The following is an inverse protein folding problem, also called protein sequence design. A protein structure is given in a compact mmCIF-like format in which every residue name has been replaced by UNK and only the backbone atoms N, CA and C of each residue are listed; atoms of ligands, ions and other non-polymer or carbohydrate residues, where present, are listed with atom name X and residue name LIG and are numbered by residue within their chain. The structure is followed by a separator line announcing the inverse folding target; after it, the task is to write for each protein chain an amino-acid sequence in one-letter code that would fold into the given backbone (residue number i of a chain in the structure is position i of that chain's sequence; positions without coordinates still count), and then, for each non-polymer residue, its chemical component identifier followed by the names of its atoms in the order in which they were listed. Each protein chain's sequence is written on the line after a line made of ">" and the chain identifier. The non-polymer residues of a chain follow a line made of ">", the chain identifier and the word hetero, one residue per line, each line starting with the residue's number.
data_IF_159595605918
#
_entry.id   IF_159595605918
#
_cell.length_a   1.000
_cell.length_b   1.000
_cell.length_c   1.000
_cell.angle_alpha   90.00
_cell.angle_beta   90.00
_cell.angle_gamma   90.00
#
_symmetry.space_group_name_H-M   'P 1'
#
loop_
_entity.id
_entity.type
_entity.pdbx_description
1 polymer ?
#
# COMPACT_ATOMS: atom_id res chain seq x y z
N UNK A 1 -5.90 -27.64 18.68
CA UNK A 1 -6.71 -26.22 19.75
C UNK A 1 -7.08 -25.88 18.10
N UNK A 2 -8.44 -25.83 17.99
CA UNK A 2 -9.39 -25.34 16.91
C UNK A 2 -10.43 -23.69 17.96
N UNK A 3 -9.61 -22.51 17.66
CA UNK A 3 -10.35 -21.46 18.22
C UNK A 3 -9.88 -20.82 16.80
N UNK A 4 -10.93 -20.66 16.02
CA UNK A 4 -10.84 -19.83 15.15
C UNK A 4 -10.28 -18.31 15.27
N UNK A 5 -9.24 -17.83 15.23
CA UNK A 5 -8.48 -16.69 15.47
C UNK A 5 -9.77 -15.08 14.83
N UNK A 6 -10.19 -14.60 15.12
CA UNK A 6 -11.11 -13.50 15.01
C UNK A 6 -10.37 -12.29 14.10
N UNK A 7 -11.01 -11.84 13.39
CA UNK A 7 -10.90 -10.54 13.04
C UNK A 7 -10.91 -9.24 13.73
N UNK A 8 -10.19 -8.78 14.28
CA UNK A 8 -10.76 -7.75 15.53
C UNK A 8 -10.13 -6.37 14.82
N UNK A 9 -11.13 -5.63 15.22
CA UNK A 9 -10.56 -3.90 15.25
C UNK A 9 -9.75 -3.55 16.04
N UNK A 10 -8.49 -3.24 16.36
CA UNK A 10 -7.44 -2.26 16.90
C UNK A 10 -7.54 -0.71 16.94
N UNK A 11 -8.29 -0.26 15.96
CA UNK A 11 -7.67 1.07 16.19
C UNK A 11 -8.79 2.05 14.92
N UNK A 12 -9.32 2.37 15.31
CA UNK A 12 -10.92 3.43 14.69
C UNK A 12 -11.20 4.46 15.10
N UNK A 13 -10.12 5.40 14.37
CA UNK A 13 -9.96 7.34 14.06
C UNK A 13 -11.13 7.61 13.49
N UNK A 14 -12.05 8.48 13.73
CA UNK A 14 -12.96 9.57 13.35
C UNK A 14 -12.26 10.90 13.59
N UNK A 15 -12.37 11.34 12.25
CA UNK A 15 -11.57 13.38 12.63
C UNK A 15 -12.85 13.52 11.91
N UNK A 16 -13.42 14.49 12.15
CA UNK A 16 -14.50 15.60 11.72
C UNK A 16 -14.04 17.11 11.94
N UNK A 17 -12.72 17.73 12.22
CA UNK A 17 -12.25 18.43 12.26
C UNK A 17 -11.84 19.02 11.17
N UNK A 18 -11.07 18.38 10.47
CA UNK A 18 -10.69 18.50 9.08
C UNK A 18 -8.94 18.78 9.32
N UNK A 19 -8.48 19.04 8.22
CA UNK A 19 -7.01 19.34 7.90
C UNK A 19 -6.80 20.60 7.55
N UNK A 20 -6.50 21.85 8.07
CA UNK A 20 -5.60 23.01 7.09
C UNK A 20 -4.35 21.96 5.88
N UNK A 21 -4.20 23.42 4.66
CA UNK A 21 -3.02 22.90 4.07
C UNK A 21 -2.29 23.07 4.78
N UNK A 22 -1.07 21.88 4.41
CA UNK A 22 -0.19 21.80 4.57
C UNK A 22 0.06 21.18 6.22
N UNK A 23 -1.15 20.83 6.59
CA UNK A 23 -1.20 20.11 7.84
C UNK A 23 -0.69 18.66 7.92
N UNK A 24 -0.17 18.18 9.14
CA UNK A 24 0.24 16.86 9.21
C UNK A 24 -0.38 16.74 10.77
N UNK A 25 -1.47 15.47 11.42
CA UNK A 25 -2.16 15.52 11.87
C UNK A 25 -1.75 13.74 12.73
N UNK A 26 -1.17 13.78 13.95
CA UNK A 26 -1.00 12.40 14.27
C UNK A 26 -2.15 11.85 15.29
N UNK A 27 -2.49 10.16 15.23
CA UNK A 27 -3.55 9.86 16.50
C UNK A 27 -2.42 8.94 16.95
N UNK A 28 -2.85 9.03 18.15
CA UNK A 28 -1.80 7.59 18.60
C UNK A 28 -3.29 7.06 19.33
N UNK A 29 -2.54 5.74 20.07
CA UNK A 29 -3.94 4.94 20.96
C UNK A 29 -3.57 5.04 22.24
N UNK A 30 -2.96 5.93 23.37
CA UNK A 30 -2.77 6.66 23.98
C UNK A 30 -4.47 6.07 24.99
N UNK A 31 -4.34 5.36 25.90
CA UNK A 31 -5.54 5.01 26.61
C UNK A 31 -5.90 3.10 26.73
N UNK A 32 -5.60 2.38 26.08
CA UNK A 32 -5.81 0.82 25.74
C UNK A 32 -5.71 0.29 26.71
N UNK A 33 -7.14 -0.30 27.04
CA UNK A 33 -7.42 -1.78 27.75
C UNK A 33 -7.24 -2.77 26.90
N UNK A 34 -7.37 -3.87 27.38
CA UNK A 34 -7.01 -5.04 26.83
C UNK A 34 -7.93 -5.97 25.71
N UNK A 35 -9.41 -5.43 25.54
CA UNK A 35 -10.15 -5.68 24.92
C UNK A 35 -11.54 -5.42 24.48
N UNK A 36 -11.62 -3.91 24.34
CA UNK A 36 -12.08 -2.96 23.34
C UNK A 36 -12.13 -2.15 22.01
N UNK A 37 -13.01 -1.71 21.12
CA UNK A 37 -12.85 -1.02 19.79
C UNK A 37 -12.86 -0.05 20.37
N UNK A 38 -11.43 1.05 20.07
CA UNK A 38 -12.09 2.78 20.36
C UNK A 38 -12.06 3.68 19.86
N UNK A 39 -13.24 4.48 19.93
CA UNK A 39 -12.85 5.86 19.11
C UNK A 39 -12.04 6.97 19.44
N UNK A 40 -11.27 7.42 18.72
CA UNK A 40 -10.28 8.34 19.02
C UNK A 40 -10.39 9.96 18.17
N UNK A 41 -10.47 10.75 19.40
CA UNK A 41 -10.48 12.45 18.74
C UNK A 41 -9.06 13.02 18.68
N UNK A 42 -8.75 13.87 18.46
CA UNK A 42 -7.81 14.32 18.19
C UNK A 42 -6.87 15.32 19.36
N UNK A 43 -5.44 15.23 20.20
CA UNK A 43 -4.80 15.60 21.44
C UNK A 43 -5.22 15.12 22.27
N UNK A 44 -4.26 14.95 22.71
CA UNK A 44 -3.53 14.75 24.42
C UNK A 44 -3.27 13.11 24.82
N UNK A 45 -2.17 12.70 24.94
CA UNK A 45 -1.17 12.39 26.00
C UNK A 45 -0.70 10.79 25.83
N UNK A 46 0.41 10.80 26.12
CA UNK A 46 1.48 9.37 26.06
C UNK A 46 1.54 8.21 25.83
N UNK A 47 2.32 7.44 24.92
CA UNK A 47 2.56 5.94 25.15
C UNK A 47 1.72 4.93 26.09
N UNK A 48 0.75 4.06 25.15
CA UNK A 48 0.14 3.14 25.28
C UNK A 48 0.92 1.64 25.54
N UNK A 49 1.18 0.98 26.22
CA UNK A 49 2.03 -0.34 26.51
C UNK A 49 0.96 -0.98 26.38
N UNK A 50 0.69 -2.11 25.65
CA UNK A 50 0.28 -3.63 25.27
C UNK A 50 -0.12 -4.19 26.19
N UNK A 51 -0.71 -4.10 27.19
CA UNK A 51 -0.67 -5.32 28.45
C UNK A 51 -0.05 -6.37 28.12
N UNK A 52 0.96 -6.88 28.67
CA UNK A 52 2.05 -7.54 28.61
C UNK A 52 1.61 -9.20 27.69
N UNK A 53 0.34 -9.35 27.66
CA UNK A 53 -0.22 -10.83 27.57
C UNK A 53 -0.45 -11.02 25.85
N UNK A 54 -0.25 -10.15 24.79
CA UNK A 54 -0.35 -10.25 23.90
C UNK A 54 0.99 -9.48 22.86
N UNK A 55 0.26 -10.28 21.72
CA UNK A 55 1.02 -9.51 20.19
C UNK A 55 0.26 -9.24 19.62
N UNK A 56 0.28 -8.36 18.46
CA UNK A 56 -0.45 -7.98 17.25
C UNK A 56 0.06 -7.91 15.91
N UNK A 57 -0.73 -8.34 14.75
CA UNK A 57 -0.86 -8.26 13.68
C UNK A 57 -1.54 -7.94 12.91
N UNK A 58 -1.58 -6.46 12.50
CA UNK A 58 -2.19 -5.50 11.28
C UNK A 58 -2.43 -6.11 10.29
N UNK A 59 -3.41 -6.91 9.88
CA UNK A 59 -3.61 -7.47 7.99
C UNK A 59 -4.66 -6.43 7.18
N UNK A 60 -5.48 -5.56 8.07
CA UNK A 60 -6.49 -5.14 6.94
C UNK A 60 -5.62 -3.57 7.52
N UNK A 61 -6.19 -2.33 6.46
CA UNK A 61 -6.46 -0.97 6.57
C UNK A 61 -7.70 -0.65 5.73
N UNK A 62 -8.45 0.25 6.74
CA UNK A 62 -9.66 0.31 5.69
C UNK A 62 -9.86 1.91 5.71
N UNK A 63 -9.74 2.93 5.26
CA UNK A 63 -10.11 4.20 5.04
C UNK A 63 -11.77 5.02 4.63
N UNK A 64 -12.01 5.56 5.50
CA UNK A 64 -13.37 6.53 4.46
C UNK A 64 -12.37 7.88 4.30
N UNK A 65 -12.75 8.14 3.03
CA UNK A 65 -12.11 8.97 2.49
C UNK A 65 -13.23 10.38 3.09
N UNK A 66 -12.20 11.83 3.04
CA UNK A 66 -13.21 12.68 3.18
C UNK A 66 -14.08 13.67 2.09
N UNK A 67 -15.23 13.88 2.21
CA UNK A 67 -15.86 14.50 1.21
C UNK A 67 -16.66 15.47 1.40
N UNK A 68 -16.62 16.92 0.25
CA UNK A 68 -17.17 18.02 0.15
C UNK A 68 -18.48 17.98 0.76
N UNK A 69 -18.92 19.58 0.99
CA UNK A 69 -20.56 19.66 0.74
C UNK A 69 -21.10 18.91 -0.45
N UNK A 70 -19.94 18.75 -1.83
CA UNK A 70 -20.45 18.31 -2.70
C UNK A 70 -20.39 16.93 -3.22
N UNK A 71 -20.24 16.23 -2.10
CA UNK A 71 -19.36 15.02 -2.33
C UNK A 71 -18.50 14.64 -3.12
N UNK A 72 -17.64 15.73 -3.61
CA UNK A 72 -16.13 15.33 -4.02
C UNK A 72 -15.00 15.20 -2.87
N UNK A 73 -14.05 14.41 -3.08
CA UNK A 73 -13.42 13.80 -2.46
C UNK A 73 -12.12 15.03 -2.14
N UNK A 74 -12.04 15.08 -1.27
CA UNK A 74 -10.53 16.19 -0.46
C UNK A 74 -9.49 15.45 -0.10
N UNK A 75 -8.51 16.13 -0.05
CA UNK A 75 -7.05 15.80 -0.08
C UNK A 75 -6.74 15.41 1.00
N UNK A 76 -6.67 14.67 1.42
CA UNK A 76 -6.08 13.47 2.58
C UNK A 76 -5.13 12.76 1.82
N UNK A 77 -4.08 13.91 1.65
CA UNK A 77 -2.81 13.67 0.67
C UNK A 77 -2.14 12.02 1.18
N UNK A 78 -1.95 12.06 2.78
CA UNK A 78 -1.08 10.30 3.44
C UNK A 78 -1.53 10.01 4.27
N UNK A 79 -1.66 8.84 4.65
CA UNK A 79 -1.56 8.34 5.76
C UNK A 79 -1.13 6.97 6.01
N UNK A 80 0.01 7.49 6.82
CA UNK A 80 1.15 6.52 7.42
C UNK A 80 0.76 5.92 8.90
N UNK A 81 1.58 4.71 9.18
CA UNK A 81 1.67 4.03 10.20
C UNK A 81 2.97 4.73 11.12
N UNK A 82 2.69 4.88 12.57
CA UNK A 82 3.95 4.81 13.24
C UNK A 82 3.58 3.53 14.35
N UNK A 83 4.50 2.06 14.51
CA UNK A 83 5.06 1.49 15.38
C UNK A 83 5.82 1.02 15.94
N UNK A 84 5.38 0.83 17.27
CA UNK A 84 6.51 0.52 18.11
C UNK A 84 7.33 2.11 18.30
N UNK A 85 6.89 3.49 17.78
CA UNK A 85 7.48 4.54 17.82
C UNK A 85 8.22 5.27 16.69
N UNK A 86 8.15 3.79 15.93
CA UNK A 86 8.95 4.07 14.46
C UNK A 86 8.03 4.58 13.28
N UNK A 87 7.97 5.42 12.59
CA UNK A 87 7.23 5.34 11.21
C UNK A 87 7.80 4.44 9.98
N UNK A 88 6.87 3.72 9.41
CA UNK A 88 6.71 2.68 8.74
C UNK A 88 6.27 3.01 7.05
N UNK A 89 6.02 4.35 7.18
CA UNK A 89 6.30 5.16 5.53
C UNK A 89 7.32 4.70 4.23
N UNK A 90 8.37 4.27 4.74
CA UNK A 90 9.61 3.61 3.77
C UNK A 90 8.43 2.23 3.01
N UNK A 91 7.86 1.53 3.90
CA UNK A 91 6.89 0.34 3.31
C UNK A 91 5.48 0.40 3.33
N UNK A 92 5.06 1.29 3.65
CA UNK A 92 3.41 2.05 3.68
C UNK A 92 3.25 3.28 4.08
N UNK A 93 2.35 3.73 2.79
CA UNK A 93 2.24 5.09 2.46
C UNK A 93 1.13 4.95 1.70
N UNK A 94 -0.28 5.42 2.20
CA UNK A 94 -1.60 4.98 1.99
C UNK A 94 -2.03 6.19 1.39
N UNK A 95 -2.66 6.66 0.08
CA UNK A 95 -3.81 7.74 0.02
C UNK A 95 -5.18 7.35 0.36
N UNK A 96 -5.38 8.56 1.60
CA UNK A 96 -6.48 8.81 1.65
C UNK A 96 -7.51 9.63 0.99
N UNK A 97 -7.51 10.40 0.07
CA UNK A 97 -8.24 10.61 -1.12
C UNK A 97 -9.14 9.93 -2.16
N UNK A 98 -10.64 9.55 -1.65
CA UNK A 98 -11.26 8.66 -2.92
C UNK A 98 -10.53 8.55 -4.28
N UNK A 99 -10.60 9.35 -4.64
CA UNK A 99 -10.07 9.00 -5.94
C UNK A 99 -9.29 7.93 -6.32
N UNK A 100 -8.10 7.64 -5.79
CA UNK A 100 -7.03 7.12 -5.56
C UNK A 100 -6.78 6.14 -4.51
N UNK A 101 -7.96 6.03 -3.96
CA UNK A 101 -7.63 5.27 -2.74
C UNK A 101 -7.80 3.79 -2.85
N UNK A 102 -6.74 3.36 -2.09
CA UNK A 102 -5.99 1.65 -2.48
C UNK A 102 -6.76 0.76 -1.01
N UNK A 103 -7.12 1.18 0.16
CA UNK A 103 -7.93 0.54 1.42
C UNK A 103 -9.09 0.77 1.56
N UNK A 104 -9.86 1.02 0.45
CA UNK A 104 -11.77 1.06 0.61
C UNK A 104 -12.21 0.35 1.47
N UNK A 105 -12.96 0.68 2.38
CA UNK A 105 -13.71 -0.21 3.60
C UNK A 105 -14.38 -1.25 2.70
N UNK A 106 -14.07 -2.39 3.30
CA UNK A 106 -14.60 -3.86 2.32
C UNK A 106 -16.21 -4.11 2.21
N UNK A 107 -16.96 -3.23 2.36
CA UNK A 107 -18.52 -3.40 1.72
C UNK A 107 -18.69 -1.85 0.94
N UNK A 108 -17.71 -1.20 0.37
CA UNK A 108 -17.86 -0.53 -0.87
C UNK A 108 -16.83 -1.04 -1.62
N UNK A 109 -16.17 -2.46 -2.17
CA UNK A 109 -15.73 -2.70 -3.01
C UNK A 109 -16.48 -2.98 -3.89
N UNK A 110 -16.07 -2.77 -5.15
CA UNK A 110 -16.95 -3.27 -6.13
C UNK A 110 -16.63 -4.75 -6.22
N UNK A 111 -17.85 -5.49 -6.88
CA UNK A 111 -17.49 -7.05 -6.98
C UNK A 111 -17.77 -7.64 -5.18
N UNK A 112 -17.36 -6.87 -4.51
CA UNK A 112 -17.71 -7.34 -3.21
C UNK A 112 -16.46 -7.98 -1.75
N UNK A 113 -16.72 -7.90 -0.57
CA UNK A 113 -15.75 -7.77 0.47
C UNK A 113 -14.74 -8.66 0.15
N UNK A 114 -14.50 -10.07 -0.93
CA UNK A 114 -14.03 -11.10 -1.12
C UNK A 114 -12.85 -10.33 -2.19
N UNK A 115 -12.58 -9.50 -2.32
CA UNK A 115 -11.62 -9.07 -3.09
C UNK A 115 -10.93 -8.13 -2.79
N UNK A 116 -10.86 -7.65 -1.56
CA UNK A 116 -9.64 -6.71 -1.23
C UNK A 116 -8.32 -7.90 -1.02
N UNK A 117 -7.34 -6.63 -1.62
CA UNK A 117 -5.84 -7.54 -1.38
C UNK A 117 -5.67 -6.83 0.68
N UNK A 118 -5.48 -8.40 1.20
CA UNK A 118 -4.69 -8.04 2.57
C UNK A 118 -3.30 -7.29 2.66
N UNK A 119 -2.46 -6.51 3.59
CA UNK A 119 -1.84 -6.49 3.59
C UNK A 119 -0.83 -7.31 3.65
N UNK A 120 -1.05 -8.33 4.56
CA UNK A 120 -0.78 -9.87 4.69
C UNK A 120 -1.50 -10.68 5.17
N UNK A 121 -1.37 -12.02 4.79
CA UNK A 121 -2.16 -13.05 5.07
C UNK A 121 -1.78 -12.87 6.15
N UNK A 122 -2.55 -13.32 7.70
CA UNK A 122 -2.17 -13.37 9.17
C UNK A 122 -1.23 -14.62 8.93
N UNK A 123 -1.10 -14.69 10.84
CA UNK A 123 0.33 -15.81 10.39
C UNK A 123 0.12 -17.28 10.81
N UNK A 124 -1.09 -17.11 11.81
CA UNK A 124 -1.67 -18.45 11.99
C UNK A 124 -2.08 -18.97 10.34
N UNK A 125 -3.13 -18.24 9.40
CA UNK A 125 -3.78 -18.89 8.68
C UNK A 125 -2.93 -19.32 7.70
N UNK A 126 -1.52 -18.72 7.42
CA UNK A 126 -0.16 -19.22 6.30
C UNK A 126 0.13 -20.49 6.82
N UNK A 127 0.27 -20.51 8.29
CA UNK A 127 1.33 -21.47 8.92
C UNK A 127 0.56 -23.05 8.66
N UNK A 128 -1.05 -22.99 9.24
CA UNK A 128 -1.75 -23.83 9.32
C UNK A 128 -2.58 -24.49 7.88
N UNK A 129 -2.30 -23.39 6.59
CA UNK A 129 -3.06 -23.64 5.73
C UNK A 129 -1.70 -24.49 4.33
N UNK A 130 -0.05 -24.00 4.80
CA UNK A 130 0.68 -24.48 3.54
C UNK A 130 1.81 -25.88 4.72
N UNK A 131 1.50 -25.58 6.19
CA UNK A 131 2.30 -26.44 7.19
C UNK A 131 3.56 -26.43 6.49
N UNK A 132 4.52 -27.14 7.03
CA UNK A 132 6.27 -26.84 7.26
C UNK A 132 6.93 -27.03 6.01
N UNK A 133 6.23 -28.09 4.87
CA UNK A 133 7.37 -28.20 3.82
C UNK A 133 7.05 -26.66 2.85
N UNK A 134 6.16 -25.94 2.71
CA UNK A 134 6.04 -25.30 1.59
C UNK A 134 6.44 -23.65 2.08
N UNK A 135 7.79 -23.77 0.83
CA UNK A 135 8.69 -22.19 1.22
C UNK A 135 7.64 -20.91 0.80
N UNK A 136 8.16 -20.03 1.20
CA UNK A 136 7.42 -18.30 0.70
C UNK A 136 6.24 -18.38 2.24
N UNK A 137 6.23 -18.87 3.42
CA UNK A 137 5.72 -18.75 4.46
C UNK A 137 6.23 -16.91 4.72
N UNK A 138 7.44 -16.50 4.93
CA UNK A 138 7.84 -15.14 5.30
C UNK A 138 7.54 -13.97 4.48
N UNK A 139 6.99 -14.78 3.07
CA UNK A 139 6.69 -13.53 2.09
C UNK A 139 4.97 -13.31 1.78
N UNK A 140 4.48 -14.38 2.79
CA UNK A 140 3.08 -14.24 3.01
C UNK A 140 2.62 -13.59 4.45
N UNK A 141 3.12 -13.90 5.36
CA UNK A 141 2.82 -13.38 6.80
C UNK A 141 3.50 -12.67 7.23
N UNK A 142 3.75 -11.09 6.26
CA UNK A 142 3.95 -10.06 5.94
C UNK A 142 3.19 -9.16 6.84
N UNK A 143 2.09 -9.40 7.80
CA UNK A 143 1.21 -8.93 8.59
C UNK A 143 1.94 -7.69 9.82
N UNK A 144 1.63 -6.34 9.68
CA UNK A 144 2.51 -5.36 10.68
C UNK A 144 2.42 -5.90 11.65
N UNK A 145 3.75 -6.47 12.30
CA UNK A 145 3.87 -7.30 13.51
C UNK A 145 4.55 -5.54 14.69
N UNK A 146 3.65 -5.93 15.99
CA UNK A 146 4.11 -4.37 17.14
C UNK A 146 3.72 -5.09 18.07
N UNK A 147 4.55 -5.01 19.63
CA UNK A 147 4.68 -5.21 20.69
C UNK A 147 4.15 -4.42 21.73
N UNK A 148 3.49 -2.72 21.22
CA UNK A 148 3.42 -1.77 22.13
C UNK A 148 2.85 -0.97 21.74
N UNK A 149 3.00 0.13 20.76
CA UNK A 149 2.15 1.44 20.41
C UNK A 149 1.95 1.12 18.77
N UNK A 150 0.77 1.94 18.50
CA UNK A 150 0.46 1.95 17.27
C UNK A 150 -0.04 3.65 17.50
N UNK A 151 0.00 4.39 16.09
CA UNK A 151 -0.05 5.40 15.97
C UNK A 151 -0.89 6.01 14.22
N UNK A 152 -1.24 6.81 14.02
CA UNK A 152 -1.59 6.93 12.75
C UNK A 152 -1.22 8.78 12.41
N UNK A 153 -0.59 8.80 11.68
CA UNK A 153 -0.17 10.09 11.02
C UNK A 153 -0.49 10.04 9.72
N UNK A 154 -1.47 11.58 9.64
CA UNK A 154 -2.14 12.05 8.51
C UNK A 154 -1.86 12.98 8.01
N UNK A 155 -1.84 13.51 6.71
CA UNK A 155 -1.49 14.53 6.17
C UNK A 155 -2.54 15.36 4.70
N UNK A 156 -2.43 16.78 5.02
CA UNK A 156 -2.92 17.24 3.98
C UNK A 156 -1.79 18.27 2.97
N UNK A 157 -2.13 18.43 1.76
CA UNK A 157 -1.67 19.36 0.78
C UNK A 157 -2.30 20.65 0.88
N UNK A 158 -3.76 20.38 0.72
CA UNK A 158 -4.85 21.85 0.30
C UNK A 158 -5.74 21.78 1.31
N UNK A 159 -5.81 21.05 2.45
CA UNK A 159 -6.73 21.15 3.24
C UNK A 159 -7.94 19.93 3.47
N UNK A 160 -8.50 19.48 4.48
CA UNK A 160 -9.92 18.46 4.48
C UNK A 160 -10.84 19.40 5.46
N UNK A 161 -11.81 19.59 5.03
CA UNK A 161 -13.15 19.96 5.31
C UNK A 161 -14.03 19.65 6.93
N UNK A 162 -13.81 20.02 8.29
CA UNK A 162 -14.19 18.64 8.91
C UNK A 162 -15.85 18.75 8.96
N UNK A 163 -16.62 19.96 8.56
CA UNK A 163 -17.59 19.89 8.98
C UNK A 163 -18.86 19.34 7.81
N UNK A 164 -19.98 18.99 8.08
CA UNK A 164 -21.63 18.72 7.22
C UNK A 164 -21.80 17.48 6.55
N UNK A 165 -20.35 16.73 6.41
CA UNK A 165 -20.36 15.35 5.45
C UNK A 165 -19.08 14.96 5.50
N UNK A 166 -17.99 15.68 5.89
CA UNK A 166 -16.96 15.63 4.96
C UNK A 166 -15.47 15.30 6.33
N UNK A 167 -15.58 14.69 7.10
CA UNK A 167 -14.15 14.09 7.77
C UNK A 167 -13.93 12.95 7.52
N UNK A 168 -12.76 12.05 8.08
CA UNK A 168 -12.48 11.00 7.62
C UNK A 168 -12.66 10.03 8.28
N UNK A 169 -12.13 8.53 7.96
CA UNK A 169 -12.45 7.31 9.36
C UNK A 169 -11.26 6.49 8.56
N UNK A 170 -10.26 5.81 9.40
CA UNK A 170 -9.16 4.94 9.63
C UNK A 170 -9.01 3.93 10.53
N UNK A 171 -9.66 2.50 10.01
CA UNK A 171 -9.82 1.38 10.93
C UNK A 171 -8.34 0.45 10.59
N UNK A 172 -8.11 0.36 11.78
CA UNK A 172 -6.56 -0.76 11.83
C UNK A 172 -7.19 -2.02 12.32
N UNK A 173 -7.44 -3.21 11.30
CA UNK A 173 -7.78 -4.67 11.70
C UNK A 173 -6.78 -5.73 11.67
N UNK A 174 -6.73 -6.80 12.43
CA UNK A 174 -5.67 -7.82 12.14
C UNK A 174 -6.28 -9.33 13.34
N UNK A 175 -5.04 -9.43 14.24
CA UNK A 175 -4.65 -10.87 14.58
C UNK A 175 -3.88 -10.89 16.37
N UNK A 176 -4.19 -11.24 17.15
CA UNK A 176 -3.80 -11.01 18.55
C UNK A 176 -3.48 -12.42 18.66
N UNK A 177 -2.41 -12.45 19.04
CA UNK A 177 -1.69 -13.78 19.43
C UNK A 177 -0.84 -13.87 21.23
N UNK A 178 -1.37 -14.91 21.56
CA UNK A 178 -0.71 -15.15 23.05
C UNK A 178 0.49 -15.95 22.77
N UNK A 179 1.31 -16.30 23.93
CA UNK A 179 2.33 -16.85 24.18
C UNK A 179 2.23 -18.23 23.68
N UNK A 180 1.18 -19.13 24.03
CA UNK A 180 1.10 -20.81 24.08
C UNK A 180 0.49 -20.78 22.17
N UNK A 181 -0.22 -19.79 22.14
CA UNK A 181 -0.69 -19.83 20.25
C UNK A 181 0.70 -19.55 19.58
N UNK A 182 1.63 -19.06 19.83
CA UNK A 182 3.01 -18.69 19.04
C UNK A 182 3.82 -19.97 18.99
N UNK A 183 3.60 -20.45 20.36
CA UNK A 183 4.64 -21.29 20.38
C UNK A 183 4.01 -22.48 19.33
N UNK A 184 3.41 -22.77 19.20
CA UNK A 184 2.68 -23.81 18.45
C UNK A 184 2.36 -23.74 17.19
N UNK A 185 2.53 -22.26 16.68
CA UNK A 185 2.96 -21.93 15.34
C UNK A 185 4.20 -21.75 15.06
N UNK A 186 5.30 -21.62 15.60
CA UNK A 186 7.00 -22.15 15.73
C UNK A 186 7.07 -22.88 14.80
N UNK A 187 6.59 -24.37 15.78
CA UNK A 187 6.58 -25.91 15.13
C UNK A 187 6.49 -25.92 13.75
N UNK A 188 5.51 -25.23 13.39
CA UNK A 188 5.61 -25.49 12.04
C UNK A 188 5.93 -24.24 10.81
N UNK A 189 6.22 -23.14 10.98
CA UNK A 189 7.22 -22.08 10.56
C UNK A 189 8.13 -22.74 9.36
N UNK A 190 8.30 -22.06 8.36
CA UNK A 190 9.11 -22.52 7.44
C UNK A 190 9.69 -20.84 7.11
N UNK A 191 10.90 -21.03 7.38
CA UNK A 191 11.61 -19.67 6.96
C UNK A 191 12.01 -19.40 5.44
N UNK A 192 11.95 -20.34 4.33
CA UNK A 192 12.42 -20.26 3.40
C UNK A 192 12.08 -19.92 2.29
N UNK A 193 12.78 -19.07 1.88
CA UNK A 193 11.90 -17.94 0.64
C UNK A 193 12.45 -18.86 -0.85
N UNK A 194 11.49 -19.05 -1.80
CA UNK A 194 12.00 -19.51 -3.24
C UNK A 194 11.13 -19.04 -4.10
N UNK A 195 10.98 -17.62 -4.75
CA UNK A 195 10.35 -17.57 -5.67
C UNK A 195 11.08 -17.80 -7.16
N UNK A 196 10.41 -17.76 -7.89
CA UNK A 196 10.79 -17.75 -9.90
C UNK A 196 9.54 -17.59 -10.68
N UNK A 197 9.53 -16.51 -11.13
CA UNK A 197 8.46 -16.31 -12.23
C UNK A 197 8.63 -16.94 -13.70
N UNK A 198 7.71 -16.54 -14.42
CA UNK A 198 7.70 -17.45 -16.01
C UNK A 198 8.93 -15.95 -16.17
N UNK A 199 8.86 -14.79 -16.31
CA UNK A 199 9.70 -14.00 -17.08
C UNK A 199 10.85 -14.48 -16.51
N UNK A 200 11.78 -14.64 -15.36
CA UNK A 200 12.69 -14.96 -14.72
C UNK A 200 12.84 -16.24 -15.74
N UNK A 201 12.32 -17.29 -15.45
CA UNK A 201 12.82 -19.02 -16.06
C UNK A 201 12.91 -18.33 -17.72
N UNK A 202 11.80 -17.46 -18.74
CA UNK A 202 11.98 -17.78 -19.76
C UNK A 202 13.38 -17.05 -20.56
N UNK A 203 13.95 -15.80 -19.07
CA UNK A 203 14.90 -14.69 -19.20
C UNK A 203 16.83 -15.53 -19.08
N UNK A 204 16.41 -16.74 -18.39
CA UNK A 204 17.45 -17.66 -17.41
C UNK A 204 18.35 -16.92 -16.28
N UNK A 205 16.89 -15.64 -15.74
CA UNK A 205 17.57 -15.19 -14.86
C UNK A 205 17.71 -16.02 -13.58
N UNK A 206 18.07 -15.63 -12.54
CA UNK A 206 17.85 -16.31 -11.26
C UNK A 206 16.70 -15.76 -10.16
N UNK A 207 16.05 -17.04 -9.54
CA UNK A 207 15.19 -17.11 -8.43
C UNK A 207 15.63 -16.31 -7.46
N UNK A 208 14.79 -15.51 -6.79
CA UNK A 208 15.04 -14.99 -5.17
C UNK A 208 15.10 -16.14 -4.22
N UNK A 209 15.85 -16.29 -3.73
CA UNK A 209 16.15 -17.47 -2.80
C UNK A 209 16.85 -17.23 -1.58
N UNK A 210 16.54 -17.41 -0.34
CA UNK A 210 16.71 -16.99 1.06
C UNK A 210 16.49 -17.65 2.10
N UNK A 211 16.57 -17.59 3.27
CA UNK A 211 16.54 -17.91 4.56
C UNK A 211 15.94 -16.66 5.45
N UNK A 212 15.08 -16.69 6.02
CA UNK A 212 14.84 -15.39 6.85
C UNK A 212 15.18 -15.62 8.30
N UNK A 213 16.31 -14.96 8.60
CA UNK A 213 16.31 -14.90 10.35
C UNK A 213 15.83 -14.11 10.92
N UNK A 214 15.13 -15.02 11.87
CA UNK A 214 14.91 -14.35 13.37
C UNK A 214 15.62 -14.72 14.10
N UNK A 215 15.62 -13.47 15.28
CA UNK A 215 15.90 -13.93 16.62
C UNK A 215 16.09 -14.55 17.37
N UNK A 216 15.02 -15.43 17.50
CA UNK A 216 14.91 -16.45 18.02
C UNK A 216 13.51 -17.31 17.58
N UNK A 217 13.48 -18.27 18.08
CA UNK A 217 12.42 -19.18 17.65
C UNK A 217 11.24 -18.03 18.14
N UNK A 218 9.66 -18.30 17.45
CA UNK A 218 8.28 -17.37 17.16
C UNK A 218 8.02 -17.28 18.92
N UNK A 219 8.15 -16.19 19.40
CA UNK A 219 7.25 -16.08 20.52
C UNK A 219 7.03 -14.38 20.80
N UNK A 220 6.96 -14.06 22.20
CA UNK A 220 6.24 -12.56 22.69
C UNK A 220 7.11 -11.72 22.43
N UNK A 221 8.13 -12.42 22.93
CA UNK A 221 9.51 -11.22 22.88
C UNK A 221 10.47 -10.92 21.50
N UNK A 222 10.18 -12.23 20.65
CA UNK A 222 10.69 -12.35 19.08
C UNK A 222 9.75 -12.42 18.06
N UNK A 223 7.79 -11.45 18.20
CA UNK A 223 7.51 -11.55 17.48
C UNK A 223 7.58 -10.40 16.33
N UNK A 224 8.40 -9.14 17.07
CA UNK A 224 8.68 -8.29 15.99
C UNK A 224 9.95 -8.36 15.15
N UNK A 225 10.86 -9.75 15.42
CA UNK A 225 11.67 -10.25 14.47
C UNK A 225 11.28 -10.80 13.25
N UNK A 226 10.23 -11.58 13.59
CA UNK A 226 9.35 -11.70 11.85
C UNK A 226 8.85 -11.08 11.02
N UNK A 227 8.75 -11.49 9.71
CA UNK A 227 8.16 -10.58 8.62
C UNK A 227 6.91 -9.68 8.77
N UNK A 228 7.03 -8.33 8.36
CA UNK A 228 6.29 -7.47 9.09
C UNK A 228 6.56 -6.87 10.32
N UNK A 229 7.55 -7.39 10.95
CA UNK A 229 7.92 -6.70 11.91
C UNK A 229 9.35 -5.88 11.81
N UNK A 230 9.10 -4.91 13.02
CA UNK A 230 10.34 -3.51 13.08
C UNK A 230 11.78 -4.20 13.27
N UNK A 231 11.75 -5.69 13.94
CA UNK A 231 12.86 -5.24 14.81
C UNK A 231 13.23 -7.13 13.92
N UNK A 232 13.11 -7.03 12.91
CA UNK A 232 14.03 -8.10 11.66
C UNK A 232 15.53 -8.41 11.84
N UNK A 233 16.24 -8.91 11.80
CA UNK A 233 17.60 -8.97 11.65
C UNK A 233 18.19 -8.29 9.93
N UNK A 234 19.14 -9.49 9.13
CA UNK A 234 19.84 -8.84 7.88
C UNK A 234 18.67 -8.95 7.03
N UNK A 235 17.45 -9.48 6.61
CA UNK A 235 16.67 -9.56 5.38
C UNK A 235 15.54 -8.92 6.19
N UNK A 236 15.25 -7.79 5.95
CA UNK A 236 13.65 -7.43 6.49
C UNK A 236 12.58 -7.85 5.02
N UNK A 237 11.63 -8.20 5.31
CA UNK A 237 10.42 -8.65 4.92
C UNK A 237 9.42 -7.78 5.31
N UNK A 238 9.05 -6.43 4.15
CA UNK A 238 7.52 -5.58 4.45
C UNK A 238 6.33 -5.83 3.52
N UNK A 239 5.44 -5.45 3.95
CA UNK A 239 4.39 -4.91 2.99
C UNK A 239 4.59 -4.16 2.37
N UNK A 240 4.99 -3.62 0.78
CA UNK A 240 4.88 -2.75 0.12
C UNK A 240 3.51 -1.84 -0.60
N UNK A 241 3.27 -0.66 0.01
CA UNK A 241 1.92 -0.28 -0.43
C UNK A 241 2.12 1.72 -0.86
N UNK A 242 2.47 1.55 -1.99
CA UNK A 242 2.78 3.19 -2.27
C UNK A 242 2.29 3.55 -3.44
N UNK A 243 1.93 4.88 -3.01
CA UNK A 243 1.15 5.41 -4.49
C UNK A 243 2.46 6.60 -4.77
N UNK A 244 2.03 6.99 -5.76
CA UNK A 244 3.05 8.18 -6.66
C UNK A 244 2.08 9.21 -7.72
N UNK A 245 1.67 10.74 -7.30
CA UNK A 245 1.19 11.22 -8.73
C UNK A 245 2.50 11.73 -9.43
N UNK A 246 1.79 12.59 -10.83
CA UNK A 246 2.85 13.03 -10.80
C UNK A 246 3.46 14.62 -10.80
N UNK A 247 4.25 14.98 -10.15
CA UNK A 247 4.24 15.91 -9.53
C UNK A 247 4.68 17.35 -10.65
N UNK A 248 4.95 16.44 -12.08
CA UNK A 248 5.56 17.31 -13.49
C UNK A 248 4.05 17.44 -13.98
N UNK A 249 3.86 18.08 -15.06
CA UNK A 249 2.61 17.51 -16.36
C UNK A 249 4.02 16.88 -17.38
N UNK A 250 3.00 15.26 -17.75
CA UNK A 250 3.66 14.85 -18.77
C UNK A 250 3.80 15.47 -19.85
N UNK A 251 5.13 14.55 -21.05
CA UNK A 251 5.32 14.74 -22.07
C UNK A 251 4.24 14.14 -23.14
N UNK A 252 3.69 14.73 -23.81
CA UNK A 252 2.77 14.34 -25.27
C UNK A 252 3.32 13.34 -25.89
N UNK A 253 4.31 12.94 -26.05
CA UNK A 253 5.17 12.78 -26.86
C UNK A 253 6.22 11.46 -26.21
N UNK A 254 6.57 11.30 -25.12
CA UNK A 254 7.37 10.26 -24.69
C UNK A 254 6.29 9.93 -23.12
N UNK A 255 6.90 8.62 -22.64
CA UNK A 255 5.83 7.78 -20.95
C UNK A 255 6.76 8.65 -19.86
N UNK A 256 6.27 9.04 -19.05
CA UNK A 256 6.08 9.50 -18.23
C UNK A 256 6.73 8.85 -17.05
N UNK A 257 7.64 8.78 -16.45
CA UNK A 257 8.13 7.73 -15.35
C UNK A 257 7.58 8.58 -13.75
N UNK A 258 6.90 7.82 -13.11
CA UNK A 258 6.98 7.79 -11.70
C UNK A 258 7.64 7.37 -11.09
N UNK A 259 8.89 8.65 -11.14
CA UNK A 259 10.36 8.41 -10.33
C UNK A 259 11.24 8.87 -10.73
N UNK A 260 12.14 9.21 -9.88
CA UNK A 260 13.47 10.32 -9.62
C UNK A 260 14.69 9.62 -10.87
N UNK A 261 14.15 8.51 -11.30
CA UNK A 261 15.42 7.38 -11.70
C UNK A 261 15.52 7.76 -12.87
N UNK A 262 16.66 8.52 -13.08
CA UNK A 262 17.33 9.14 -14.50
C UNK A 262 17.23 7.94 -15.54
N UNK A 263 18.02 6.79 -14.80
CA UNK A 263 18.42 5.15 -15.65
C UNK A 263 17.39 4.87 -16.41
N UNK A 264 15.98 5.20 -16.33
CA UNK A 264 15.01 4.60 -16.68
C UNK A 264 14.03 5.64 -17.02
N UNK A 265 14.36 7.33 -17.40
CA UNK A 265 13.77 8.45 -18.15
C UNK A 265 13.51 8.82 -17.17
N UNK A 266 13.33 8.59 -15.75
CA UNK A 266 12.88 9.30 -14.67
C UNK A 266 14.04 10.63 -14.50
N UNK A 267 13.28 11.38 -13.76
CA UNK A 267 14.45 12.84 -13.94
C UNK A 267 13.70 13.86 -12.31
N UNK A 268 14.23 14.47 -11.45
CA UNK A 268 14.04 15.54 -10.75
C UNK A 268 13.05 15.79 -10.10
N UNK A 269 12.08 15.87 -9.85
CA UNK A 269 10.18 16.65 -9.41
C UNK A 269 9.60 15.81 -10.14
N UNK A 270 9.64 14.59 -10.63
CA UNK A 270 8.75 13.96 -11.79
C UNK A 270 7.68 13.51 -10.37
N UNK A 271 8.04 12.85 -9.06
CA UNK A 271 6.96 12.82 -7.95
C UNK A 271 7.45 13.53 -6.85
N UNK A 272 6.39 13.72 -5.87
CA UNK A 272 6.28 14.89 -4.92
C UNK A 272 7.71 15.10 -3.79
N UNK A 273 7.62 13.45 -3.48
CA UNK A 273 8.85 12.48 -2.34
C UNK A 273 9.00 11.88 -2.72
N UNK A 274 10.26 11.41 -2.00
CA UNK A 274 11.01 10.66 -1.91
C UNK A 274 10.05 8.94 -1.96
N UNK A 275 8.88 8.93 -0.74
CA UNK A 275 8.64 8.40 -0.13
C UNK A 275 6.65 7.87 -1.59
N UNK A 276 6.87 8.95 -2.44
CA UNK A 276 6.47 8.45 -3.44
C UNK A 276 6.99 7.99 -4.64
N UNK A 277 8.50 7.62 -4.84
CA UNK A 277 9.17 7.77 -5.56
C UNK A 277 9.11 6.24 -5.98
N UNK A 278 8.15 5.60 -7.02
CA UNK A 278 8.21 4.33 -7.50
C UNK A 278 9.07 3.73 -8.12
N UNK A 279 10.40 3.99 -8.14
CA UNK A 279 11.81 3.91 -8.97
C UNK A 279 12.51 3.02 -7.85
N UNK A 280 12.70 1.27 -8.27
CA UNK A 280 13.52 0.36 -8.03
C UNK A 280 14.93 0.26 -8.16
N UNK A 281 16.19 0.48 -7.68
CA UNK A 281 17.84 0.70 -8.11
C UNK A 281 17.91 -0.91 -7.64
N UNK A 282 17.42 -2.16 -7.82
CA UNK A 282 18.44 -3.07 -7.35
C UNK A 282 19.04 -3.75 -8.21
N UNK A 283 19.55 -3.27 -9.36
CA UNK A 283 20.45 -3.76 -10.42
C UNK A 283 21.71 -4.34 -9.52
N UNK A 284 21.76 -3.60 -8.46
CA UNK A 284 23.79 -3.27 -7.54
C UNK A 284 23.12 -4.01 -5.86
N UNK A 285 22.10 -4.28 -5.49
CA UNK A 285 21.81 -4.52 -4.13
C UNK A 285 20.90 -6.23 -4.60
N UNK A 286 20.73 -7.14 -3.30
CA UNK A 286 20.08 -7.93 -3.27
C UNK A 286 18.58 -7.79 -3.08
N UNK A 287 18.28 -6.51 -3.08
CA UNK A 287 16.63 -6.07 -2.61
C UNK A 287 15.54 -6.78 -3.98
N UNK A 288 14.33 -7.04 -3.68
CA UNK A 288 13.71 -7.59 -4.55
C UNK A 288 12.01 -6.64 -4.10
N UNK A 289 11.76 -6.21 -5.06
CA UNK A 289 9.72 -6.43 -4.96
C UNK A 289 9.13 -7.37 -5.70
N UNK A 290 8.12 -8.05 -5.20
CA UNK A 290 7.33 -8.93 -5.12
C UNK A 290 5.86 -8.18 -5.44
N UNK A 291 5.63 -7.79 -6.89
CA UNK A 291 4.43 -6.87 -7.18
C UNK A 291 3.32 -7.79 -6.92
N UNK A 292 1.99 -7.47 -6.25
CA UNK A 292 0.91 -7.97 -6.06
C UNK A 292 -0.34 -7.54 -7.29
N UNK A 293 -0.24 -5.92 -6.86
CA UNK A 293 -1.19 -5.28 -7.42
C UNK A 293 -0.76 -4.21 -7.86
N UNK A 294 -0.99 -3.81 -8.89
CA UNK A 294 -0.07 -2.36 -9.64
C UNK A 294 -1.89 -1.76 -10.09
N UNK A 295 -1.93 -0.40 -10.15
CA UNK A 295 -3.27 0.50 -10.85
C UNK A 295 -2.61 1.63 -11.28
N UNK A 296 -3.54 2.22 -12.21
CA UNK A 296 -3.38 3.86 -12.74
C UNK A 296 -4.72 4.08 -12.36
N UNK A 297 -4.55 5.70 -12.06
CA UNK A 297 -6.19 6.39 -12.06
C UNK A 297 -5.44 7.80 -12.76
N UNK A 298 -6.35 8.56 -13.23
CA UNK A 298 -6.57 10.05 -13.41
C UNK A 298 -7.48 10.33 -12.68
N UNK A 299 -6.70 11.40 -11.74
CA UNK A 299 -7.44 12.00 -10.85
C UNK A 299 -7.58 13.39 -11.29
N UNK A 300 -9.07 13.80 -10.69
CA UNK A 300 -9.68 15.27 -10.80
C UNK A 300 -8.94 16.02 -10.00
N UNK A 301 -8.53 17.62 -10.00
CA UNK A 301 -8.45 18.38 -9.26
C UNK A 301 -9.14 18.47 -8.11
N UNK A 302 -8.67 18.75 -7.28
CA UNK A 302 -9.03 19.27 -6.43
C UNK A 302 -10.10 19.87 -5.63
N UNK A 303 -11.09 20.35 -5.38
CA UNK A 303 -12.13 21.16 -5.22
C UNK A 303 -11.24 23.15 -4.86
N UNK A 304 -11.91 23.84 -5.43
CA UNK A 304 -10.67 25.06 -5.56
C UNK A 304 -9.64 25.56 -6.24
N UNK A 305 -9.25 24.70 -6.75
CA UNK A 305 -8.03 24.72 -8.44
C UNK A 305 -8.76 25.43 -9.40
N UNK A 306 -8.20 26.15 -9.95
CA UNK A 306 -8.42 26.58 -11.40
C UNK A 306 -7.41 25.65 -12.28
N UNK A 307 -7.76 24.91 -12.95
CA UNK A 307 -7.78 24.16 -14.25
C UNK A 307 -8.68 23.82 -14.93
N UNK A 308 -8.54 23.70 -16.69
CA UNK A 308 -9.34 23.29 -17.32
C UNK A 308 -10.18 22.33 -16.88
N UNK A 309 -11.04 22.32 -17.24
CA UNK A 309 -12.62 21.16 -17.10
C UNK A 309 -12.20 20.34 -17.99
N UNK A 310 -10.84 19.69 -17.75
CA UNK A 310 -10.48 18.40 -18.63
C UNK A 310 -10.87 17.43 -17.53
N UNK A 311 -11.86 16.17 -17.90
CA UNK A 311 -12.04 15.03 -17.28
C UNK A 311 -10.66 14.37 -17.18
N UNK A 312 -10.43 14.29 -15.21
CA UNK A 312 -9.02 13.54 -14.84
C UNK A 312 -8.84 12.06 -15.86
N UNK A 313 -7.80 12.44 -16.33
CA UNK A 313 -7.25 11.34 -16.67
C UNK A 313 -7.14 11.11 -18.51
N UNK A 314 -8.06 11.83 -19.42
CA UNK A 314 -8.96 12.17 -20.36
C UNK A 314 -7.15 11.51 -21.50
N UNK A 315 -6.61 11.95 -21.08
CA UNK A 315 -5.26 12.18 -22.05
C UNK A 315 -4.44 11.02 -21.55
N UNK A 316 -4.72 10.15 -20.53
CA UNK A 316 -3.91 8.57 -20.17
C UNK A 316 -4.10 7.57 -21.44
N UNK A 317 -3.35 7.54 -22.15
CA UNK A 317 -3.54 6.40 -23.24
C UNK A 317 -3.11 4.91 -22.95
N UNK A 318 -2.02 5.17 -22.04
CA UNK A 318 -1.38 3.83 -21.66
C UNK A 318 -0.61 3.97 -20.42
N UNK A 319 -0.32 2.68 -19.89
CA UNK A 319 0.46 2.66 -18.66
C UNK A 319 1.35 1.23 -18.44
N UNK A 320 2.50 1.04 -18.27
CA UNK A 320 3.51 -0.24 -17.76
C UNK A 320 4.37 0.20 -16.82
N UNK A 321 5.21 -0.64 -17.48
CA UNK A 321 6.18 -1.17 -16.46
C UNK A 321 7.70 -0.65 -17.27
N UNK A 322 8.94 -0.09 -16.95
CA UNK A 322 10.34 -0.28 -17.37
C UNK A 322 10.87 -0.94 -16.74
N UNK A 323 11.28 -1.81 -17.35
CA UNK A 323 12.54 -2.87 -16.51
C UNK A 323 13.57 -3.17 -17.28
N UNK A 324 15.16 -2.96 -16.54
CA UNK A 324 16.19 -2.36 -17.28
C UNK A 324 15.77 -1.60 -18.87
N UNK A 325 14.96 -1.21 -18.91
CA UNK A 325 14.65 -0.19 -19.77
C UNK A 325 13.96 -0.69 -20.59
N UNK A 326 13.30 -2.04 -20.77
CA UNK A 326 12.41 -2.83 -21.82
C UNK A 326 10.88 -1.61 -21.36
N UNK A 327 10.29 -1.79 -22.25
CA UNK A 327 8.85 -1.86 -21.94
C UNK A 327 7.99 -3.00 -21.99
N UNK A 328 7.01 -2.77 -20.60
CA UNK A 328 6.24 -4.17 -20.48
C UNK A 328 5.16 -4.18 -19.32
N UNK A 329 3.56 -4.83 -19.94
CA UNK A 329 3.64 -5.37 -21.46
C UNK A 329 4.27 -4.79 -22.45
N UNK A 330 4.65 -5.49 -23.70
CA UNK A 330 5.15 -5.01 -24.91
C UNK A 330 3.71 -5.16 -25.66
N UNK A 331 2.75 -3.95 -25.68
CA UNK A 331 1.39 -4.37 -26.64
C UNK A 331 1.89 -4.12 -28.09
N UNK A 332 0.87 -4.03 -29.16
CA UNK A 332 1.10 -3.22 -30.45
C UNK A 332 1.11 -2.03 -30.58
N UNK A 333 2.12 -1.38 -30.33
CA UNK A 333 2.89 -0.02 -30.99
C UNK A 333 3.76 0.54 -29.92
N UNK A 334 4.15 -0.64 -28.82
CA UNK A 334 4.67 -0.52 -27.81
C UNK A 334 4.65 0.72 -26.40
N UNK A 335 3.69 0.74 -26.03
CA UNK A 335 3.05 2.03 -25.56
C UNK A 335 2.78 1.19 -24.24
N UNK A 336 2.34 -0.03 -23.53
CA UNK A 336 2.28 -0.95 -22.07
C UNK A 336 0.95 -1.18 -22.94
N UNK A 337 0.30 -1.39 -21.35
CA UNK A 337 -1.36 -1.32 -21.65
C UNK A 337 -1.95 -0.48 -21.42
N UNK A 338 -2.55 -0.64 -22.92
CA UNK A 338 -3.94 0.38 -23.24
C UNK A 338 -5.10 0.47 -22.80
N UNK A 339 -5.60 1.86 -22.51
CA UNK A 339 -5.94 2.66 -21.92
C UNK A 339 -6.90 3.74 -22.49
N UNK A 340 -8.39 3.99 -22.17
CA UNK A 340 -9.48 5.43 -22.41
C UNK A 340 -10.22 5.45 -20.97
N UNK A 341 -10.85 6.36 -21.36
CA UNK A 341 -11.75 6.96 -20.14
C UNK A 341 -13.01 5.66 -20.26
N UNK A 342 -13.46 4.95 -21.38
CA UNK A 342 -14.43 4.01 -21.37
C UNK A 342 -13.71 2.43 -20.65
N UNK A 343 -12.53 2.78 -20.85
CA UNK A 343 -11.75 1.18 -20.84
C UNK A 343 -10.42 1.05 -20.00
N UNK A 344 -10.20 0.86 -18.75
CA UNK A 344 -9.15 1.70 -17.88
C UNK A 344 -9.26 0.05 -17.07
N UNK A 345 -8.23 -1.01 -17.44
CA UNK A 345 -7.95 -2.03 -16.78
C UNK A 345 -7.25 -2.57 -15.76
N UNK A 346 -6.62 -1.19 -15.58
CA UNK A 346 -5.91 -0.69 -14.14
C UNK A 346 -6.78 0.46 -13.42
N UNK A 347 -7.80 0.49 -13.50
CA UNK A 347 -8.56 1.55 -12.34
C UNK A 347 -8.42 0.88 -11.31
N UNK A 348 -8.55 2.01 -10.60
CA UNK A 348 -7.96 1.68 -8.77
C UNK A 348 -9.06 2.87 -8.20
N UNK A 349 -9.43 2.70 -6.74
CA UNK A 349 -9.62 3.82 -6.19
C UNK A 349 -11.63 4.37 -6.44
N UNK A 350 -11.85 5.55 -6.22
CA UNK A 350 -12.74 5.68 -7.14
C UNK A 350 -13.91 4.92 -8.49
N UNK A 351 -14.55 4.03 -8.02
CA UNK A 351 -15.21 3.71 -9.70
C UNK A 351 -15.87 4.89 -10.56
N UNK A 352 -15.98 6.29 -10.03
CA UNK A 352 -16.33 7.16 -11.14
C UNK A 352 -14.90 8.07 -11.49
N UNK A 353 -15.46 8.11 -12.81
CA UNK A 353 -16.26 8.17 -13.48
C UNK A 353 -16.86 7.14 -14.54
N UNK A 354 -16.23 5.85 -14.65
CA UNK A 354 -16.51 4.78 -15.65
C UNK A 354 -17.99 4.67 -14.96
N UNK A 355 -18.26 4.39 -13.64
CA UNK A 355 -19.56 3.96 -12.99
C UNK A 355 -20.02 5.02 -12.36
N UNK A 356 -21.59 5.60 -12.45
CA UNK A 356 -22.01 6.71 -11.47
C UNK A 356 -22.56 6.17 -10.20
N UNK A 357 -21.63 5.68 -9.47
CA UNK A 357 -22.15 5.04 -8.10
C UNK A 357 -21.14 5.92 -7.02
N UNK A 358 -21.75 6.29 -6.19
CA UNK A 358 -21.03 7.36 -5.24
C UNK A 358 -20.51 5.84 -4.40
N UNK A 359 -19.82 6.73 -3.45
CA UNK A 359 -18.99 5.37 -2.17
C UNK A 359 -19.06 4.31 -2.49
N UNK A 360 -18.35 4.11 -3.78
CA UNK A 360 -18.19 2.54 -4.24
C UNK A 360 -16.52 2.60 -4.90
N UNK A 361 -15.78 1.39 -5.00
CA UNK A 361 -14.27 1.20 -5.07
C UNK A 361 -13.85 0.36 -5.63
N UNK A 362 -12.76 0.54 -7.04
CA UNK A 362 -12.01 -0.37 -7.50
C UNK A 362 -11.31 -0.44 -6.29
N UNK A 363 -10.74 -2.10 -6.16
CA UNK A 363 -9.86 -2.42 -5.83
C UNK A 363 -8.47 -1.66 -6.29
N UNK A 364 -7.14 -1.97 -5.91
CA UNK A 364 -6.19 -2.08 -6.93
C UNK A 364 -6.20 -3.79 -7.82
N UNK A 365 -5.69 -3.45 -9.23
CA UNK A 365 -5.92 -5.01 -9.63
C UNK A 365 -4.78 -5.58 -9.64
N UNK A 366 -4.66 -7.69 -9.50
CA UNK A 366 -3.67 -8.28 -9.03
C UNK A 366 -3.09 -8.03 -10.00
N UNK A 367 -1.58 -8.31 -10.41
CA UNK A 367 -0.94 -8.44 -11.53
C UNK A 367 -1.02 -9.90 -11.96
N UNK A 368 -1.76 -10.28 -13.38
CA UNK A 368 -1.64 -11.44 -13.99
C UNK A 368 -0.55 -11.90 -14.11
N UNK A 369 -0.49 -13.35 -12.98
CA UNK A 369 1.74 -13.44 -12.60
C UNK A 369 1.55 -12.44 -11.54
N UNK A 370 2.99 -13.26 -10.77
CA UNK A 370 3.47 -12.72 -9.79
C UNK A 370 4.82 -12.08 -10.90
N UNK A 371 5.17 -10.89 -10.76
CA UNK A 371 6.12 -9.88 -11.12
C UNK A 371 7.22 -9.50 -10.34
N UNK A 372 8.36 -10.47 -10.01
CA UNK A 372 9.33 -9.70 -9.53
C UNK A 372 10.49 -9.17 -10.45
N UNK A 373 10.82 -7.91 -9.11
CA UNK A 373 12.00 -6.98 -9.62
C UNK A 373 13.06 -8.07 -8.85
N UNK A 374 14.16 -8.25 -9.49
CA UNK A 374 15.57 -8.44 -8.47
C UNK A 374 16.54 -8.84 -9.13
N UNK A 375 17.39 -8.01 -9.04
CA UNK A 375 18.65 -7.65 -9.77
C UNK A 375 18.32 -6.95 -11.01
N UNK A 376 17.18 -5.84 -10.90
CA UNK A 376 16.69 -5.18 -11.83
C UNK A 376 16.59 -3.55 -11.50
N UNK A 377 16.53 -2.74 -12.49
CA UNK A 377 16.25 -1.52 -12.62
C UNK A 377 14.80 -1.17 -12.93
N UNK A 378 13.50 -1.31 -12.08
CA UNK A 378 12.15 -1.03 -12.71
C UNK A 378 11.89 0.63 -12.05
N UNK A 379 10.85 0.53 -13.09
CA UNK A 379 9.95 1.88 -12.58
C UNK A 379 8.33 1.92 -13.59
N UNK A 380 7.27 2.47 -13.02
CA UNK A 380 5.98 2.26 -13.22
C UNK A 380 6.27 3.71 -14.26
N UNK A 381 5.85 3.56 -15.41
CA UNK A 381 5.15 4.77 -16.63
C UNK A 381 3.81 4.93 -16.67
N UNK A 382 3.62 5.93 -17.04
CA UNK A 382 2.01 6.11 -17.81
C UNK A 382 2.64 7.02 -19.23
N UNK A 383 1.61 7.06 -20.27
CA UNK A 383 1.87 7.53 -21.40
C UNK A 383 0.46 8.65 -21.77
N UNK A 384 0.86 9.22 -22.28
CA UNK A 384 -0.53 10.89 -22.58
C UNK A 384 -1.31 10.34 -24.14
N UNK A 385 -2.08 10.93 -24.19
CA UNK A 385 -2.56 10.46 -25.96
C UNK A 385 -2.63 11.35 -26.76
N UNK A 386 -1.42 11.86 -26.84
CA UNK A 386 -0.86 13.21 -27.91
C UNK A 386 -1.03 14.95 -27.00
N UNK A 387 -1.55 14.66 -26.00
CA UNK A 387 -1.86 15.87 -25.31
C UNK A 387 -1.47 15.46 -23.68
N UNK A 388 -0.61 16.68 -22.86
CA UNK A 388 -0.16 16.44 -21.92
C UNK A 388 -0.70 16.40 -20.77
N UNK A 389 -0.95 15.59 -19.63
CA UNK A 389 -1.86 14.86 -18.28
C UNK A 389 -0.97 16.45 -17.75
N UNK A 390 -1.93 17.26 -17.26
CA UNK A 390 -1.63 18.34 -16.13
C UNK A 390 -0.55 17.38 -14.63
N UNK A 391 0.11 18.23 -13.77
CA UNK A 391 0.59 17.86 -12.75
C UNK A 391 -0.24 17.18 -11.67
N UNK A 392 0.14 16.31 -11.28
CA UNK A 392 -1.51 15.64 -10.12
C UNK A 392 -2.62 15.27 -10.44
N UNK A 393 -2.32 15.22 -12.03
CA UNK A 393 -3.69 14.08 -12.38
C UNK A 393 -3.61 13.19 -12.82
N UNK A 394 -2.48 12.54 -12.63
CA UNK A 394 -2.18 10.63 -12.79
C UNK A 394 -1.67 10.31 -11.23
N UNK A 395 -2.05 8.83 -11.21
CA UNK A 395 -1.49 8.91 -9.78
C UNK A 395 -1.68 6.62 -10.24
N UNK A 396 -0.33 6.31 -9.71
CA UNK A 396 -0.16 4.82 -9.88
C UNK A 396 0.36 4.58 -8.46
N UNK A 397 -0.57 2.98 -8.03
CA UNK A 397 -0.65 2.79 -6.69
C UNK A 397 -0.08 1.55 -7.36
N UNK A 398 0.94 0.95 -6.14
CA UNK A 398 1.46 -0.32 -6.23
C UNK A 398 0.97 -0.79 -4.82
N UNK A 399 1.05 -2.45 -4.89
CA UNK A 399 1.27 -3.48 -3.81
C UNK A 399 1.87 -4.71 -4.21
N UNK A 400 2.64 -4.85 -2.90
CA UNK A 400 3.61 -6.13 -3.14
C UNK A 400 4.15 -6.26 -1.74
N UNK A 401 5.65 -7.10 -1.88
CA UNK A 401 6.14 -7.56 -0.95
C UNK A 401 7.03 -7.33 -0.80
N UNK A 402 8.51 -6.11 -0.37
CA UNK A 402 9.88 -5.28 -0.39
C UNK A 402 10.29 -6.33 0.73
N UNK A 403 11.23 -6.91 -0.02
CA UNK A 403 12.65 -7.54 0.63
C UNK A 403 13.64 -7.18 1.05
N UNK A 404 14.33 -6.49 1.70
CA UNK A 404 15.60 -5.60 1.76
C UNK A 404 16.63 -6.93 2.24
N UNK A 405 17.84 -6.98 1.99
CA UNK A 405 19.25 -7.95 2.17
C UNK A 405 20.74 -6.99 2.56
#
# INVERSE_FOLDING_TARGET
>A
MDRFQILRTFFDITDTVGLNAKETKTYDASGLSSDQVNYMTPGTVTSSSTGGNFVREITSIEIYPPQDANGNYEDLREVQLIIDGKPIGHYLTLPGQGDILMTPPRTQIWGGPHFTIPIGEPLWKVVHSFGAANPNMPLRAIGIKYNSTVAVSVSSQYGVTGAGSGGFRIVLKGYQYTNAELTELAKKWNPKVQVQTLRRTVTGEPALSFTHEAAGPLSMATFTSYPGGQGQLNQKINPYWHYARNAKATDASRPFVLSDLNGLGGGTGHVEDTFQDLGFAFGANNDALIVRGWGVKGVPLPPGQTGAPGVAGQNLRAAGWFINGDQIPEEIGGDGIFMTAGVQPLAFGSVKPQIALDNVFYRLPSVPGELLIYKDQAAPYVSANGSPIPADQVAVGITGVLVEQ
#
